data_IF_207943975670
#
_entry.id   IF_207943975670
#
_cell.length_a   1.000
_cell.length_b   1.000
_cell.length_c   1.000
_cell.angle_alpha   90.00
_cell.angle_beta   90.00
_cell.angle_gamma   90.00
#
_symmetry.space_group_name_H-M   'P 1'
#
loop_
_entity.id
_entity.type
_entity.pdbx_description
1 polymer ?
#
# COMPACT_ATOMS: atom_id res chain seq x y z
N UNK A 1 24.29 19.72 1.13
CA UNK A 1 24.82 18.02 0.99
C UNK A 1 24.72 17.71 -0.17
N UNK A 2 25.16 16.75 -1.02
CA UNK A 2 24.78 16.57 -2.03
C UNK A 2 24.40 14.70 -1.81
N UNK A 3 24.10 14.07 -2.48
CA UNK A 3 23.91 12.87 -2.42
C UNK A 3 24.65 11.72 -3.67
N UNK A 4 25.76 11.73 -3.61
CA UNK A 4 26.63 11.11 -4.17
C UNK A 4 27.29 9.31 -3.78
N UNK A 5 26.30 8.89 -4.47
CA UNK A 5 26.54 7.27 -3.53
C UNK A 5 27.93 6.77 -3.88
N UNK A 6 28.12 7.04 -4.98
CA UNK A 6 29.24 5.97 -5.62
C UNK A 6 30.45 6.87 -5.89
N UNK A 7 30.55 7.62 -6.44
CA UNK A 7 31.56 8.65 -7.01
C UNK A 7 32.10 9.91 -6.21
N UNK A 8 31.98 9.28 -4.88
CA UNK A 8 32.72 11.02 -3.79
C UNK A 8 33.74 11.44 -4.19
N UNK A 9 34.75 10.51 -4.25
CA UNK A 9 35.84 11.36 -4.90
C UNK A 9 36.10 12.14 -5.99
N UNK A 10 35.52 11.96 -7.02
CA UNK A 10 35.36 13.13 -7.71
C UNK A 10 34.92 14.10 -7.83
N UNK A 11 33.52 13.71 -7.13
CA UNK A 11 32.92 14.90 -6.71
C UNK A 11 33.39 15.97 -5.57
N UNK A 12 34.40 15.48 -4.78
CA UNK A 12 34.96 16.67 -3.85
C UNK A 12 36.44 16.98 -4.28
N UNK A 13 37.09 16.46 -5.16
CA UNK A 13 38.23 16.79 -6.59
C UNK A 13 37.58 18.26 -7.37
N UNK A 14 36.58 17.99 -8.13
CA UNK A 14 35.46 19.18 -9.07
C UNK A 14 34.88 20.11 -7.50
N UNK A 15 34.67 19.92 -6.85
CA UNK A 15 33.84 20.42 -5.45
C UNK A 15 35.10 21.74 -5.23
N UNK A 16 36.50 20.71 -5.09
CA UNK A 16 37.76 21.39 -4.27
C UNK A 16 38.17 22.48 -5.34
N UNK A 17 38.21 21.86 -6.52
CA UNK A 17 39.17 22.92 -7.41
C UNK A 17 37.67 23.98 -7.76
N UNK A 18 36.99 24.06 -8.13
CA UNK A 18 36.19 24.93 -8.07
C UNK A 18 36.54 25.94 -6.97
N UNK A 19 36.27 25.58 -5.65
CA UNK A 19 36.58 26.41 -4.47
C UNK A 19 37.78 27.54 -5.02
N UNK A 20 38.94 26.80 -5.03
CA UNK A 20 40.21 27.07 -5.39
C UNK A 20 39.90 28.02 -6.40
N UNK A 21 39.60 27.45 -8.09
CA UNK A 21 39.53 28.56 -8.72
C UNK A 21 38.52 29.66 -8.65
N UNK A 22 37.82 29.74 -7.33
CA UNK A 22 36.88 31.28 -7.26
C UNK A 22 35.74 30.97 -7.90
N UNK A 23 35.11 29.90 -7.99
CA UNK A 23 33.76 29.76 -9.05
C UNK A 23 33.18 29.34 -8.04
N UNK A 24 33.36 28.57 -6.76
CA UNK A 24 32.78 28.65 -5.65
C UNK A 24 33.26 29.44 -4.47
N UNK A 25 32.42 30.34 -4.02
CA UNK A 25 32.97 31.34 -2.54
C UNK A 25 33.05 30.74 -1.24
N UNK A 26 34.10 30.62 -0.32
CA UNK A 26 33.91 30.36 0.82
C UNK A 26 32.84 30.39 1.84
N UNK A 27 32.00 31.64 1.82
CA UNK A 27 30.78 31.50 2.46
C UNK A 27 29.67 30.16 1.83
N UNK A 28 30.13 30.21 0.76
CA UNK A 28 28.48 28.87 0.42
C UNK A 28 29.18 27.71 1.12
N UNK A 29 30.56 27.24 1.36
CA UNK A 29 30.58 26.14 1.86
C UNK A 29 30.48 26.43 3.11
N UNK A 30 30.91 27.49 4.15
CA UNK A 30 30.69 27.71 5.38
C UNK A 30 29.26 27.57 5.66
N UNK A 31 28.12 28.26 5.03
CA UNK A 31 26.64 27.85 4.47
C UNK A 31 26.61 26.67 5.11
N UNK A 32 26.79 26.22 4.11
CA UNK A 32 26.45 24.40 3.35
C UNK A 32 26.83 23.43 5.01
N UNK A 33 28.46 23.91 5.53
CA UNK A 33 29.11 23.18 7.05
C UNK A 33 28.05 23.54 7.69
N UNK A 34 27.79 25.03 7.61
CA UNK A 34 27.11 25.49 8.90
C UNK A 34 25.71 25.06 9.10
N UNK A 35 25.06 24.82 8.45
CA UNK A 35 23.45 24.04 8.16
C UNK A 35 23.64 22.31 8.81
N UNK A 36 24.86 21.78 8.09
CA UNK A 36 24.93 20.61 8.47
C UNK A 36 25.50 20.18 10.34
N UNK A 37 26.24 20.93 10.08
CA UNK A 37 26.51 20.72 11.64
C UNK A 37 25.82 21.16 12.67
N UNK A 38 24.96 22.36 12.15
CA UNK A 38 23.99 22.48 13.29
C UNK A 38 22.30 21.73 13.40
N UNK A 39 22.78 20.87 11.98
CA UNK A 39 21.56 19.99 12.24
C UNK A 39 21.97 18.45 13.25
N UNK A 40 23.66 17.94 12.68
CA UNK A 40 24.17 17.04 14.09
C UNK A 40 24.71 17.82 15.23
N UNK A 41 25.02 18.82 15.78
CA UNK A 41 24.57 19.13 17.14
C UNK A 41 22.96 19.08 17.69
N UNK A 42 22.04 19.50 16.95
CA UNK A 42 20.70 19.38 17.47
C UNK A 42 20.56 18.44 17.53
N UNK A 43 20.40 17.21 17.02
CA UNK A 43 20.17 15.95 17.42
C UNK A 43 21.04 15.32 18.49
N UNK A 44 21.78 15.62 18.37
CA UNK A 44 23.16 15.62 19.83
C UNK A 44 23.77 13.98 19.40
N UNK A 45 24.23 14.10 18.00
CA UNK A 45 24.96 13.24 17.04
C UNK A 45 26.69 13.08 17.56
N UNK A 46 26.67 14.19 18.08
CA UNK A 46 28.43 14.55 18.91
C UNK A 46 28.46 13.48 20.24
N UNK A 47 27.41 13.58 21.11
CA UNK A 47 27.27 13.21 22.26
C UNK A 47 26.34 11.77 22.26
N UNK A 48 25.88 10.88 21.36
CA UNK A 48 25.78 10.03 20.77
C UNK A 48 25.55 9.36 19.67
N UNK A 49 26.97 9.20 19.36
CA UNK A 49 26.91 9.28 17.70
C UNK A 49 26.93 7.56 17.43
N UNK A 50 26.46 6.54 18.28
CA UNK A 50 26.45 5.55 18.06
C UNK A 50 24.99 4.68 18.14
N UNK A 51 24.90 4.00 17.47
CA UNK A 51 23.29 2.98 17.26
C UNK A 51 23.23 2.60 19.41
N UNK A 52 22.09 2.49 19.42
CA UNK A 52 21.52 1.96 21.10
C UNK A 52 21.08 0.41 20.58
N UNK A 53 21.98 -0.24 21.17
CA UNK A 53 21.48 -1.66 20.78
C UNK A 53 20.22 -2.17 21.80
N UNK A 54 19.98 -1.58 22.64
CA UNK A 54 18.66 -1.88 23.28
C UNK A 54 17.34 -1.68 22.56
N UNK A 55 17.64 -0.73 21.72
CA UNK A 55 16.46 -0.22 20.49
C UNK A 55 16.10 -1.73 19.57
N UNK A 56 17.01 -2.55 19.37
CA UNK A 56 16.93 -3.57 18.32
C UNK A 56 15.67 -4.81 18.73
N UNK A 57 14.82 -4.68 19.67
CA UNK A 57 13.56 -5.30 19.68
C UNK A 57 12.58 -4.50 19.84
N UNK A 58 13.02 -3.06 18.99
CA UNK A 58 11.89 -2.13 18.17
C UNK A 58 11.56 -2.65 16.95
N UNK A 59 12.61 -3.30 16.40
CA UNK A 59 12.23 -3.58 15.10
C UNK A 59 10.95 -4.27 14.99
N UNK A 60 10.03 -3.95 13.69
CA UNK A 60 8.97 -5.08 13.77
C UNK A 60 7.75 -5.19 14.87
N UNK A 61 8.58 -4.70 15.95
CA UNK A 61 7.79 -4.48 17.46
C UNK A 61 6.09 -4.29 17.10
N UNK A 62 5.65 -5.40 17.97
CA UNK A 62 4.07 -5.21 18.35
C UNK A 62 3.70 -3.84 18.29
N UNK A 63 4.34 -2.95 18.97
CA UNK A 63 4.02 -1.70 19.80
C UNK A 63 3.82 -0.45 18.42
N UNK A 64 4.54 -0.74 17.02
CA UNK A 64 4.71 0.03 15.77
C UNK A 64 3.42 -0.56 15.07
N UNK A 65 3.08 -1.70 15.15
CA UNK A 65 1.75 -2.77 14.37
C UNK A 65 0.77 -2.38 15.34
N UNK A 66 1.01 -2.21 16.63
CA UNK A 66 -0.01 -1.86 17.63
C UNK A 66 -0.93 -0.16 17.81
N UNK A 67 -0.81 0.01 16.87
CA UNK A 67 -2.18 0.64 16.91
C UNK A 67 -3.67 0.09 16.46
N UNK A 68 -3.38 -1.63 16.07
CA UNK A 68 -4.29 -2.74 16.46
C UNK A 68 -3.36 -3.55 17.07
N UNK A 69 -4.73 -4.06 17.82
CA UNK A 69 -4.86 -5.33 18.19
C UNK A 69 -3.74 -6.31 19.28
N UNK A 70 -4.31 -6.55 20.90
CA UNK A 70 -3.23 -6.94 21.94
C UNK A 70 -3.03 -8.23 21.71
N UNK A 71 -3.77 -9.37 20.98
CA UNK A 71 -3.87 -10.67 21.26
C UNK A 71 -3.04 -11.46 20.45
N UNK A 72 -1.71 -10.95 19.82
CA UNK A 72 -1.07 -11.85 18.82
C UNK A 72 -0.53 -12.92 19.35
N UNK A 73 0.19 -13.14 20.71
CA UNK A 73 1.48 -14.18 21.33
C UNK A 73 0.60 -15.59 21.12
N UNK A 74 -0.52 -15.50 21.32
CA UNK A 74 -1.60 -17.31 21.20
C UNK A 74 -1.54 -17.36 19.62
N UNK A 75 -2.10 -15.98 18.94
CA UNK A 75 -2.62 -16.52 17.29
C UNK A 75 -0.85 -16.84 16.97
N UNK A 76 -0.07 -16.29 16.97
CA UNK A 76 1.54 -16.78 16.07
C UNK A 76 1.61 -18.23 15.94
N UNK A 77 1.02 -18.99 17.45
CA UNK A 77 1.35 -20.06 17.36
C UNK A 77 0.28 -21.16 16.27
N UNK A 78 -1.15 -20.64 16.35
CA UNK A 78 -2.05 -21.12 15.95
C UNK A 78 -1.73 -20.87 14.44
N UNK A 79 -1.50 -19.79 13.69
CA UNK A 79 -1.37 -19.01 12.42
C UNK A 79 -0.38 -19.62 11.49
N UNK A 80 0.87 -20.53 12.46
CA UNK A 80 1.79 -21.00 12.28
C UNK A 80 1.34 -22.77 11.30
N UNK A 81 0.37 -22.93 11.87
CA UNK A 81 -0.42 -24.13 11.44
C UNK A 81 -1.44 -24.10 10.10
N UNK A 82 -1.79 -22.89 10.04
CA UNK A 82 -2.68 -22.69 9.08
C UNK A 82 -1.98 -22.01 7.72
N UNK A 83 -0.56 -21.56 7.50
CA UNK A 83 0.23 -21.54 6.63
C UNK A 83 0.48 -20.45 6.18
N UNK A 84 -0.14 -19.62 7.28
CA UNK A 84 -0.48 -17.73 7.16
C UNK A 84 0.77 -17.05 7.50
N UNK A 85 1.99 -17.44 7.42
CA UNK A 85 3.15 -16.83 7.93
C UNK A 85 3.70 -16.10 6.74
N UNK A 86 3.77 -15.91 4.98
CA UNK A 86 4.12 -15.90 4.39
C UNK A 86 3.65 -14.97 2.95
N UNK A 87 3.74 -13.87 2.72
CA UNK A 87 3.57 -13.02 2.32
C UNK A 87 4.23 -13.69 0.58
N UNK A 88 3.32 -14.25 -0.78
CA UNK A 88 3.85 -14.28 -1.60
C UNK A 88 4.53 -13.34 -2.57
N UNK A 89 6.04 -13.43 -2.75
CA UNK A 89 6.45 -13.21 -3.61
C UNK A 89 7.53 -11.65 -2.41
N UNK A 90 7.52 -12.49 -0.94
CA UNK A 90 8.52 -11.59 -0.20
C UNK A 90 8.59 -12.47 1.21
N UNK A 91 9.63 -13.09 0.87
CA UNK A 91 9.91 -14.13 2.19
C UNK A 91 11.02 -13.47 3.23
N UNK A 92 11.04 -12.00 3.27
CA UNK A 92 12.03 -11.31 3.62
C UNK A 92 11.20 -10.58 4.97
N UNK A 93 9.71 -10.58 4.55
CA UNK A 93 9.52 -9.57 5.70
C UNK A 93 8.11 -9.92 6.67
N UNK A 94 7.76 -10.05 7.79
CA UNK A 94 6.50 -10.51 8.29
C UNK A 94 5.62 -9.48 8.48
N UNK A 95 4.52 -10.56 7.99
CA UNK A 95 2.64 -9.67 8.10
C UNK A 95 2.07 -10.42 7.78
N UNK A 96 0.49 -10.17 7.91
CA UNK A 96 -0.68 -11.20 7.33
C UNK A 96 -0.80 -10.55 6.03
N UNK A 97 -1.34 -11.30 5.22
CA UNK A 97 -1.88 -11.49 3.81
C UNK A 97 -3.47 -10.63 4.15
N UNK A 98 -3.90 -10.02 3.24
CA UNK A 98 -5.16 -9.71 2.90
C UNK A 98 -6.42 -11.68 3.35
N UNK A 99 -6.08 -12.59 2.84
CA UNK A 99 -6.30 -13.55 2.95
C UNK A 99 -6.29 -14.29 4.57
N UNK A 100 -5.43 -13.93 4.79
CA UNK A 100 -5.11 -14.29 6.59
C UNK A 100 -5.94 -13.58 7.11
N UNK A 101 -5.90 -12.30 6.96
CA UNK A 101 -6.85 -11.17 7.82
C UNK A 101 -8.30 -11.62 7.76
N UNK A 102 -8.80 -11.67 6.40
CA UNK A 102 -10.12 -12.43 5.98
C UNK A 102 -10.50 -13.89 6.72
N UNK A 103 -9.56 -14.96 6.80
CA UNK A 103 -9.54 -15.81 7.55
C UNK A 103 -9.31 -15.83 9.27
N UNK A 104 -9.28 -14.83 9.22
CA UNK A 104 -9.18 -14.90 11.11
C UNK A 104 -10.20 -14.05 11.73
N UNK A 105 -10.98 -12.71 10.47
CA UNK A 105 -12.00 -12.42 10.80
C UNK A 105 -13.46 -13.33 11.11
N UNK A 106 -12.98 -14.13 9.93
CA UNK A 106 -14.41 -15.00 9.89
C UNK A 106 -15.16 -15.45 10.61
N UNK A 107 -16.36 -16.12 10.86
CA UNK A 107 -16.62 -17.19 11.62
C UNK A 107 -16.48 -18.37 11.84
N UNK A 108 -15.80 -18.94 12.32
CA UNK A 108 -15.22 -20.40 12.51
C UNK A 108 -16.24 -21.81 11.65
N UNK A 109 -17.02 -21.26 11.80
CA UNK A 109 -18.47 -21.91 10.81
C UNK A 109 -18.43 -21.77 9.32
N UNK A 110 -17.77 -20.38 8.72
CA UNK A 110 -17.79 -19.95 7.83
C UNK A 110 -16.79 -21.08 6.66
N UNK A 111 -17.04 -21.27 5.73
CA UNK A 111 -15.97 -22.52 5.10
C UNK A 111 -15.10 -20.93 3.66
N UNK A 112 -13.92 -20.98 4.10
CA UNK A 112 -13.20 -20.07 3.15
C UNK A 112 -12.56 -21.21 2.30
N UNK A 113 -12.89 -20.75 0.36
CA UNK A 113 -12.17 -21.33 -0.47
C UNK A 113 -11.42 -20.22 -0.61
N UNK A 114 -10.31 -20.77 -0.89
CA UNK A 114 -8.92 -19.71 -1.91
C UNK A 114 -8.47 -20.31 -3.11
N UNK A 115 -8.65 -19.43 -4.27
CA UNK A 115 -8.72 -19.76 -5.56
C UNK A 115 -8.21 -18.41 -6.53
N UNK A 116 -6.92 -18.69 -6.94
CA UNK A 116 -6.07 -17.16 -6.91
C UNK A 116 -6.61 -17.05 -8.36
N UNK A 117 -6.71 -17.35 -9.71
CA UNK A 117 -7.85 -17.10 -10.33
C UNK A 117 -8.93 -18.20 -11.09
N UNK A 118 -10.17 -18.24 -10.32
CA UNK A 118 -11.17 -18.91 -10.72
C UNK A 118 -11.49 -19.04 -11.78
N UNK A 119 -11.86 -19.74 -12.89
CA UNK A 119 -12.65 -19.68 -14.06
C UNK A 119 -14.42 -19.36 -13.62
N UNK A 120 -15.15 -19.16 -14.33
CA UNK A 120 -16.53 -18.73 -13.98
C UNK A 120 -17.40 -20.40 -13.79
N UNK A 121 -17.33 -21.42 -14.60
CA UNK A 121 -17.36 -22.60 -14.02
C UNK A 121 -17.16 -23.26 -12.43
N UNK A 122 -16.00 -22.91 -12.13
CA UNK A 122 -15.37 -22.91 -10.71
C UNK A 122 -16.35 -22.14 -9.91
N UNK A 123 -16.69 -20.61 -9.67
CA UNK A 123 -17.42 -19.81 -9.31
C UNK A 123 -19.05 -20.42 -9.08
N UNK A 124 -19.67 -20.85 -10.51
CA UNK A 124 -21.05 -21.35 -10.08
C UNK A 124 -21.16 -22.92 -9.52
N UNK A 125 -20.27 -23.53 -9.98
CA UNK A 125 -20.39 -24.94 -9.01
C UNK A 125 -20.08 -24.91 -7.61
N UNK A 126 -19.79 -24.10 -7.09
CA UNK A 126 -19.36 -24.10 -5.58
C UNK A 126 -20.50 -23.09 -4.68
N UNK A 127 -21.43 -22.64 -5.08
CA UNK A 127 -22.32 -22.32 -4.81
C UNK A 127 -22.28 -21.25 -3.73
N UNK A 128 -21.34 -20.13 -3.27
CA UNK A 128 -20.83 -19.22 -2.71
C UNK A 128 -21.95 -18.13 -2.72
N UNK A 129 -21.47 -17.46 -1.10
CA UNK A 129 -22.66 -16.82 -0.82
C UNK A 129 -22.14 -15.21 -0.97
N UNK A 130 -20.80 -14.88 -1.52
CA UNK A 130 -20.53 -13.81 -2.08
C UNK A 130 -18.55 -14.14 -2.15
N UNK A 131 -18.12 -13.02 -2.64
CA UNK A 131 -17.13 -13.58 -3.03
C UNK A 131 -15.88 -12.26 -2.78
N UNK A 132 -15.09 -12.21 -2.42
CA UNK A 132 -14.06 -11.14 -2.24
C UNK A 132 -12.73 -11.36 -3.28
N UNK A 133 -12.16 -10.57 -4.28
CA UNK A 133 -11.46 -10.23 -5.48
C UNK A 133 -10.32 -9.37 -5.35
N UNK A 134 -9.33 -9.89 -4.29
CA UNK A 134 -8.23 -8.85 -4.74
C UNK A 134 -7.06 -8.91 -5.81
N UNK A 135 -7.11 -7.65 -6.49
CA UNK A 135 -6.49 -7.55 -7.64
C UNK A 135 -5.77 -6.31 -7.47
N UNK A 136 -4.69 -5.84 -7.98
CA UNK A 136 -3.77 -4.95 -8.11
C UNK A 136 -2.81 -4.87 -9.73
N UNK A 137 -1.71 -3.45 -8.56
CA UNK A 137 -0.79 -3.09 -9.84
C UNK A 137 0.59 -4.83 -9.39
N UNK A 138 1.70 -4.72 -10.11
CA UNK A 138 2.41 -5.41 -8.88
C UNK A 138 3.44 -3.99 -8.73
N UNK A 139 4.37 -4.51 -7.38
CA UNK A 139 4.87 -3.37 -7.17
C UNK A 139 6.30 -2.54 -8.02
N UNK A 140 6.39 -1.57 -7.99
CA UNK A 140 6.79 -0.72 -8.94
C UNK A 140 7.81 0.48 -8.13
N UNK A 141 8.81 1.34 -8.26
CA UNK A 141 9.23 2.31 -7.71
C UNK A 141 9.89 2.82 -8.91
N UNK A 142 9.82 4.91 -8.66
CA UNK A 142 10.02 5.66 -9.58
C UNK A 142 9.77 5.36 -11.07
N UNK A 143 10.62 5.40 -12.09
CA UNK A 143 10.80 4.90 -13.73
C UNK A 143 9.89 3.61 -14.08
N UNK A 144 10.35 2.72 -12.97
CA UNK A 144 9.31 1.45 -13.21
C UNK A 144 8.04 1.14 -12.95
N UNK A 145 7.42 2.68 -12.74
CA UNK A 145 6.01 2.63 -12.44
C UNK A 145 5.44 3.58 -13.57
N UNK A 146 6.45 3.81 -14.45
CA UNK A 146 5.68 4.52 -15.34
C UNK A 146 4.41 4.09 -16.27
N UNK A 147 3.43 4.46 -16.37
CA UNK A 147 2.23 3.48 -17.36
C UNK A 147 1.55 4.72 -17.72
N UNK A 148 1.42 4.64 -19.33
CA UNK A 148 0.45 5.08 -19.98
C UNK A 148 -1.30 4.97 -20.02
N UNK A 149 -1.25 3.47 -19.89
CA UNK A 149 -2.08 3.00 -19.98
C UNK A 149 -3.01 2.12 -18.67
N UNK A 150 -2.33 2.43 -17.68
CA UNK A 150 -3.01 2.11 -16.07
C UNK A 150 -3.71 1.03 -15.79
N UNK A 151 -4.12 0.23 -16.54
CA UNK A 151 -4.48 -0.89 -16.47
C UNK A 151 -4.01 -1.63 -15.55
N UNK A 152 -5.02 -2.90 -14.77
CA UNK A 152 -4.06 -3.77 -13.81
C UNK A 152 -3.67 -4.56 -14.35
N UNK A 153 -2.74 -5.57 -14.83
CA UNK A 153 -1.78 -6.49 -15.14
C UNK A 153 -3.28 -7.96 -14.78
N UNK A 154 -3.19 -8.81 -16.30
CA UNK A 154 -3.75 -10.35 -15.95
C UNK A 154 -2.85 -10.98 -15.06
N UNK A 155 -3.50 -11.61 -14.46
CA UNK A 155 -4.62 -12.11 -14.77
C UNK A 155 -5.56 -11.16 -13.41
N UNK A 156 -6.26 -10.24 -13.59
CA UNK A 156 -6.91 -9.12 -12.59
C UNK A 156 -8.47 -9.01 -13.44
N UNK A 157 -8.15 -8.13 -14.42
CA UNK A 157 -9.33 -7.78 -15.39
C UNK A 157 -10.44 -9.26 -15.36
N UNK A 158 -9.82 -10.12 -15.79
CA UNK A 158 -10.51 -11.85 -16.35
C UNK A 158 -11.04 -12.25 -15.11
N UNK A 159 -9.90 -12.06 -13.98
CA UNK A 159 -10.62 -12.78 -12.91
C UNK A 159 -11.74 -11.91 -12.04
N UNK A 160 -11.84 -10.59 -12.31
CA UNK A 160 -13.30 -10.03 -11.85
C UNK A 160 -14.22 -10.31 -12.88
N UNK A 161 -14.51 -10.45 -13.36
CA UNK A 161 -15.43 -10.89 -15.31
C UNK A 161 -15.85 -11.80 -14.78
N UNK A 162 -14.99 -13.10 -14.36
CA UNK A 162 -15.35 -14.60 -13.86
C UNK A 162 -15.88 -14.48 -12.83
N UNK A 163 -15.77 -14.17 -11.81
CA UNK A 163 -16.16 -14.04 -10.07
C UNK A 163 -17.23 -12.94 -10.12
N UNK A 164 -17.32 -12.15 -10.57
CA UNK A 164 -18.15 -10.90 -10.03
C UNK A 164 -19.17 -10.65 -10.99
N UNK A 165 -19.37 -11.44 -12.42
CA UNK A 165 -20.26 -11.75 -13.11
C UNK A 165 -21.32 -13.41 -12.77
N UNK A 166 -20.68 -14.01 -11.52
CA UNK A 166 -21.30 -15.07 -11.24
C UNK A 166 -21.73 -15.17 -9.80
N UNK A 167 -21.00 -14.61 -9.25
CA UNK A 167 -21.65 -14.48 -7.34
C UNK A 167 -21.35 -12.90 -6.98
N UNK A 168 -22.23 -12.27 -6.28
CA UNK A 168 -22.20 -11.31 -5.47
C UNK A 168 -20.40 -11.17 -4.83
N UNK A 169 -19.68 -9.95 -5.20
CA UNK A 169 -18.49 -9.46 -5.19
C UNK A 169 -17.81 -8.23 -4.51
N UNK A 170 -17.17 -8.74 -3.91
CA UNK A 170 -16.33 -6.93 -3.31
C UNK A 170 -14.81 -7.53 -4.21
N UNK A 171 -14.98 -6.25 -4.86
CA UNK A 171 -13.38 -6.16 -5.57
C UNK A 171 -12.61 -5.44 -4.37
N UNK A 172 -11.49 -5.86 -4.18
CA UNK A 172 -10.56 -4.86 -3.59
C UNK A 172 -9.22 -4.62 -4.38
N UNK A 173 -9.16 -3.01 -4.80
CA UNK A 173 -7.67 -3.26 -5.29
C UNK A 173 -6.65 -2.58 -4.55
N UNK A 174 -5.15 -3.16 -4.77
CA UNK A 174 -3.97 -2.82 -4.28
C UNK A 174 -3.58 -2.47 -5.15
N UNK A 175 -3.44 -0.73 -5.17
CA UNK A 175 -2.59 0.48 -6.57
C UNK A 175 -1.93 1.27 -5.92
N UNK A 176 -1.13 1.38 -6.13
CA UNK A 176 -0.02 2.91 -6.00
C UNK A 176 -0.91 4.02 -6.53
N UNK A 177 -1.95 4.30 -7.26
CA UNK A 177 -3.20 5.63 -7.31
C UNK A 177 -4.58 4.72 -8.44
N UNK A 178 -5.14 5.74 -8.76
CA UNK A 178 -6.34 5.50 -9.51
C UNK A 178 -5.79 4.53 -10.94
N UNK A 179 -6.49 3.06 -11.14
CA UNK A 179 -6.24 2.85 -12.20
C UNK A 179 -7.55 2.36 -13.27
N UNK A 180 -7.81 1.58 -14.32
CA UNK A 180 -8.68 1.34 -15.26
C UNK A 180 -9.39 0.38 -14.61
N UNK A 181 -10.80 1.18 -13.74
CA UNK A 181 -11.91 -0.06 -13.22
C UNK A 181 -13.23 0.06 -13.77
N UNK A 182 -13.15 1.27 -14.80
CA UNK A 182 -14.84 1.39 -15.46
C UNK A 182 -15.66 0.53 -16.16
N UNK A 183 -14.67 -0.71 -17.00
CA UNK A 183 -15.14 -1.26 -17.48
C UNK A 183 -15.76 -2.41 -16.88
N UNK A 184 -15.18 -2.72 -15.55
CA UNK A 184 -16.16 -3.42 -15.21
C UNK A 184 -16.93 -3.47 -13.83
N UNK A 185 -17.46 -1.52 -13.35
CA UNK A 185 -17.58 -1.21 -12.91
C UNK A 185 -18.98 -1.94 -12.88
N UNK A 186 -19.85 -1.91 -13.46
CA UNK A 186 -21.28 -2.18 -13.92
C UNK A 186 -21.38 -4.15 -13.06
N UNK A 187 -20.31 -5.10 -12.91
CA UNK A 187 -20.68 -6.48 -12.23
C UNK A 187 -20.01 -6.24 -10.79
N UNK A 188 -19.62 -5.66 -10.45
CA UNK A 188 -18.74 -4.75 -9.33
C UNK A 188 -19.89 -4.89 -8.28
N UNK A 189 -20.18 -5.47 -7.37
CA UNK A 189 -21.28 -4.54 -6.22
C UNK A 189 -20.65 -4.03 -5.32
N UNK A 190 -19.62 -4.01 -4.91
CA UNK A 190 -18.38 -3.23 -4.04
C UNK A 190 -17.10 -3.18 -4.44
N UNK A 191 -16.89 -2.04 -4.71
CA UNK A 191 -15.70 -1.66 -4.91
C UNK A 191 -14.83 -1.09 -3.26
N UNK A 192 -13.50 -1.66 -2.95
CA UNK A 192 -12.31 -0.88 -2.16
C UNK A 192 -11.42 -0.95 -2.57
N UNK A 193 -10.54 0.93 -2.54
CA UNK A 193 -9.29 1.01 -3.09
C UNK A 193 -8.63 0.71 -1.29
N UNK A 194 -7.83 0.14 -1.55
CA UNK A 194 -6.89 -0.14 -0.47
C UNK A 194 -5.79 0.22 -0.65
N UNK A 195 -5.08 0.75 -1.83
CA UNK A 195 -4.38 1.91 -2.19
C UNK A 195 -2.36 0.55 -1.94
N UNK A 196 -1.43 1.20 -0.98
CA UNK A 196 -0.89 -0.22 -0.79
C UNK A 196 -0.73 -0.29 0.86
N UNK A 197 -1.45 -1.20 1.26
CA UNK A 197 -2.08 -1.01 2.84
C UNK A 197 -0.85 -1.47 3.92
N UNK A 198 0.13 -2.12 3.51
CA UNK A 198 2.02 -2.34 3.87
C UNK A 198 1.64 -4.00 4.54
N UNK A 199 2.15 -3.73 5.65
CA UNK A 199 2.20 -5.69 6.14
C UNK A 199 1.09 -6.25 6.37
N UNK A 200 0.00 -5.11 7.59
CA UNK A 200 -0.94 -5.58 8.07
C UNK A 200 -2.25 -5.67 7.58
N UNK A 201 -2.51 -7.02 6.82
CA UNK A 201 -3.47 -6.99 5.60
C UNK A 201 -5.22 -7.62 6.94
N UNK A 202 -5.11 -7.72 8.20
CA UNK A 202 -5.82 -7.63 8.81
C UNK A 202 -7.48 -6.16 8.77
N UNK A 203 -6.15 -4.76 8.37
CA UNK A 203 -6.59 -3.89 8.81
C UNK A 203 -7.64 -3.43 7.44
N UNK A 204 -7.35 -4.27 6.57
CA UNK A 204 -8.40 -4.35 5.14
C UNK A 204 -9.71 -5.53 5.51
N UNK A 205 -9.49 -6.43 6.18
CA UNK A 205 -10.40 -7.65 6.82
C UNK A 205 -11.08 -6.51 8.08
N UNK A 206 -11.02 -5.92 8.97
CA UNK A 206 -11.34 -5.44 9.63
C UNK A 206 -13.07 -4.47 9.55
N UNK A 207 -12.40 -3.78 8.40
CA UNK A 207 -13.47 -3.25 7.73
C UNK A 207 -14.18 -3.14 6.82
N UNK A 208 -14.04 -4.59 6.46
CA UNK A 208 -14.85 -5.49 4.70
C UNK A 208 -15.71 -6.13 6.16
N UNK A 209 -15.42 -6.72 7.37
CA UNK A 209 -16.35 -7.37 8.18
C UNK A 209 -17.45 -6.47 9.22
N UNK A 210 -16.55 -5.11 9.05
CA UNK A 210 -17.84 -4.63 9.90
C UNK A 210 -17.20 -4.45 11.49
N UNK A 211 -16.10 -4.73 11.91
CA UNK A 211 -15.49 -4.09 13.28
C UNK A 211 -15.42 -2.45 13.30
N UNK A 212 -15.14 -2.11 12.30
CA UNK A 212 -15.08 -0.73 11.79
C UNK A 212 -15.83 -0.26 10.52
N UNK A 213 -16.00 1.08 10.59
CA UNK A 213 -16.79 1.84 9.77
C UNK A 213 -15.97 2.06 8.25
N UNK A 214 -16.30 1.91 7.33
CA UNK A 214 -15.18 2.87 6.12
C UNK A 214 -15.68 4.60 6.17
N UNK A 215 -14.63 4.59 6.27
CA UNK A 215 -14.21 6.65 6.72
C UNK A 215 -13.33 7.09 5.83
N UNK A 216 -12.68 6.10 4.68
CA UNK A 216 -11.80 6.77 3.60
C UNK A 216 -12.64 7.40 2.72
N UNK A 217 -11.67 8.69 2.38
CA UNK A 217 -11.86 10.03 0.84
C UNK A 217 -10.95 9.75 0.02
N UNK A 218 -11.02 9.58 -1.41
CA UNK A 218 -10.31 9.29 -2.00
C UNK A 218 -9.41 10.83 -1.98
N UNK A 219 -8.13 10.57 -2.05
CA UNK A 219 -6.86 11.69 -1.83
C UNK A 219 -6.85 12.07 -3.46
N UNK A 220 -6.86 11.60 -4.62
CA UNK A 220 -7.11 11.47 -5.78
C UNK A 220 -8.23 11.32 -6.72
N UNK A 221 -8.56 12.28 -7.83
CA UNK A 221 -9.48 12.05 -8.61
C UNK A 221 -9.30 10.65 -9.05
N UNK A 222 -10.11 9.98 -9.40
CA UNK A 222 -10.22 8.33 -10.30
C UNK A 222 -11.12 8.79 -11.61
N UNK A 223 -10.31 8.73 -12.28
CA UNK A 223 -10.58 8.85 -14.28
C UNK A 223 -11.18 8.06 -14.77
N UNK A 224 -12.18 8.02 -15.62
CA UNK A 224 -12.90 7.11 -16.99
C UNK A 224 -12.26 6.66 -17.40
N UNK A 225 -11.73 7.37 -18.04
CA UNK A 225 -10.15 6.85 -19.30
C UNK A 225 -8.96 7.37 -19.16
N UNK A 226 -7.96 7.03 -19.66
CA UNK A 226 -6.53 7.46 -19.43
C UNK A 226 -6.58 8.69 -20.21
N UNK A 227 -7.55 8.66 -21.35
CA UNK A 227 -7.12 9.83 -22.31
C UNK A 227 -8.01 11.02 -21.69
N UNK A 228 -8.48 11.22 -20.24
CA UNK A 228 -8.77 12.55 -19.52
C UNK A 228 -7.49 13.01 -19.00
N UNK A 229 -6.26 11.96 -19.09
CA UNK A 229 -5.42 12.98 -17.86
C UNK A 229 -4.37 13.74 -19.09
N UNK A 230 -4.28 14.82 -18.09
CA UNK A 230 -4.29 15.08 -16.66
C UNK A 230 -5.42 15.94 -16.38
N UNK A 231 -6.48 15.37 -15.30
CA UNK A 231 -7.70 15.83 -14.80
C UNK A 231 -7.62 15.71 -13.33
N UNK A 232 -7.52 16.91 -12.48
CA UNK A 232 -7.78 17.38 -11.43
C UNK A 232 -9.09 18.32 -11.17
N UNK A 233 -9.41 18.29 -9.67
CA UNK A 233 -10.58 18.85 -9.40
C UNK A 233 -9.59 20.36 -9.12
N UNK A 234 -11.33 21.02 -9.86
CA UNK A 234 -10.94 22.67 -10.46
C UNK A 234 -10.79 22.60 -12.25
N UNK A 235 -10.85 21.36 -12.57
CA UNK A 235 -10.38 21.87 -13.92
C UNK A 235 -11.28 22.19 -14.72
N UNK A 236 -11.48 23.11 -15.71
CA UNK A 236 -12.84 23.18 -16.51
C UNK A 236 -13.30 21.81 -17.21
N UNK A 237 -12.42 20.88 -17.31
CA UNK A 237 -13.07 19.53 -18.19
C UNK A 237 -12.81 18.66 -17.05
N UNK A 238 -13.19 19.05 -15.63
CA UNK A 238 -13.03 17.83 -14.68
C UNK A 238 -14.42 16.90 -14.80
N UNK A 239 -14.36 15.84 -15.63
CA UNK A 239 -15.71 14.84 -15.44
C UNK A 239 -14.74 13.06 -14.75
N UNK A 240 -15.14 12.79 -13.59
CA UNK A 240 -14.47 12.01 -13.29
C UNK A 240 -15.31 10.90 -13.05
N UNK A 241 -14.64 9.40 -12.89
CA UNK A 241 -15.81 7.96 -12.63
C UNK A 241 -16.09 8.63 -11.12
N UNK A 242 -14.83 8.71 -10.09
CA UNK A 242 -15.60 8.71 -8.89
C UNK A 242 -14.30 10.19 -8.37
N UNK A 243 -15.23 11.84 -8.01
CA UNK A 243 -14.24 12.66 -7.84
C UNK A 243 -13.25 12.56 -6.97
N UNK A 244 -12.54 13.80 -6.45
CA UNK A 244 -11.87 14.00 -5.14
C UNK A 244 -12.79 14.29 -4.07
N UNK A 245 -12.12 13.52 -2.85
CA UNK A 245 -13.20 13.62 -2.07
C UNK A 245 -14.38 12.58 -1.85
N UNK A 246 -14.11 11.73 -3.14
CA UNK A 246 -15.65 10.53 -3.01
C UNK A 246 -15.08 9.51 -1.88
N UNK A 247 -16.04 9.00 -1.06
CA UNK A 247 -15.88 7.87 -0.34
C UNK A 247 -16.99 7.75 0.21
N UNK A 248 -17.73 6.28 0.14
CA UNK A 248 -18.82 6.00 0.79
C UNK A 248 -18.63 5.76 2.20
N UNK A 249 -19.32 5.52 3.27
CA UNK A 249 -18.93 4.94 4.50
C UNK A 249 -20.10 3.93 5.32
N UNK A 250 -19.52 3.10 6.20
CA UNK A 250 -20.61 2.85 7.10
C UNK A 250 -20.05 2.23 8.31
N UNK A 251 -21.07 2.04 9.14
CA UNK A 251 -20.89 1.56 10.65
C UNK A 251 -20.59 0.52 10.66
N UNK A 252 -20.09 0.22 11.85
CA UNK A 252 -19.74 -0.70 12.48
C UNK A 252 -20.67 -1.90 12.57
N UNK A 253 -20.63 -2.96 12.90
CA UNK A 253 -21.82 -3.86 12.97
C UNK A 253 -22.04 -4.08 14.59
N UNK A 254 -20.47 -3.68 15.14
CA UNK A 254 -20.82 -4.17 17.08
C UNK A 254 -21.49 -3.28 17.43
N UNK A 255 -21.70 -1.83 16.71
CA UNK A 255 -21.09 -0.71 17.61
C UNK A 255 -22.75 -0.61 18.50
N UNK A 256 -22.56 -1.04 19.79
CA UNK A 256 -23.26 -0.98 20.71
C UNK A 256 -23.41 0.51 22.08
#
# INVERSE_FOLDING_TARGET
>A
MIMVPYNHTEFINIVTDLVNNNYISMDRIDDAARRILRVKFTLGLFETPLADETLVNQLGSQRFGKGSCEEVTRAVEEWRERGCSRVDGNNYTAGTTILCGISAAADPSTEIVYSKNPDADFVKSNNFSYAIVVVGETPYAETAGDSLILTIAEPGPSTILNVCGNVKCVVVTVSGRPVVIEPYESQIDVLVAAWLPGTEGQGVADVLFGDYGFTGKLPRTWFKTVDQLPMNVGDSHYDPLFPYDFGLTTKPVNAS
#
